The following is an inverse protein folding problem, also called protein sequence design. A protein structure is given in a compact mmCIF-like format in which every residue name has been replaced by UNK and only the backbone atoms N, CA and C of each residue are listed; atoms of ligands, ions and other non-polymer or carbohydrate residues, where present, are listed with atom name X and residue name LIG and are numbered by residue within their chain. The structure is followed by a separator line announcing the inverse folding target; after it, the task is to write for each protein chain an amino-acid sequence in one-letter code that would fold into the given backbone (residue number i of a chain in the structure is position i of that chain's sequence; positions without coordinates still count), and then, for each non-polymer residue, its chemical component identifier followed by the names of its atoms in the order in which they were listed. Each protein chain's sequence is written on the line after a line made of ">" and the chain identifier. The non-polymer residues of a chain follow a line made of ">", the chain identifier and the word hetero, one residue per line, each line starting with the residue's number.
data_IF_386237398684
#
_entry.id   IF_386237398684
#
_cell.length_a   1.000
_cell.length_b   1.000
_cell.length_c   1.000
_cell.angle_alpha   90.00
_cell.angle_beta   90.00
_cell.angle_gamma   90.00
#
_symmetry.space_group_name_H-M   'P 1'
#
loop_
_entity.id
_entity.type
_entity.pdbx_description
1 polymer ?
#
# COMPACT_ATOMS: atom_id res chain seq x y z
N UNK A 1 91.26 20.28 -13.83
CA UNK A 1 90.65 19.48 -12.43
C UNK A 1 89.01 19.52 -12.77
N UNK A 2 88.36 18.53 -13.37
CA UNK A 2 86.92 18.68 -13.64
C UNK A 2 86.19 17.84 -12.62
N UNK A 3 84.94 18.31 -12.04
CA UNK A 3 84.26 17.81 -11.07
C UNK A 3 82.90 17.77 -11.64
N UNK A 4 82.83 16.59 -12.23
CA UNK A 4 80.93 16.29 -12.95
C UNK A 4 79.85 16.16 -11.58
N UNK A 5 79.01 17.12 -11.77
CA UNK A 5 77.68 17.03 -10.64
C UNK A 5 76.76 16.23 -11.80
N UNK A 6 76.10 14.92 -11.69
CA UNK A 6 75.02 14.33 -11.64
C UNK A 6 74.19 15.09 -11.36
N UNK A 7 73.21 15.71 -11.58
CA UNK A 7 71.67 15.92 -11.37
C UNK A 7 70.53 14.44 -11.21
N UNK A 8 70.55 14.05 -10.05
CA UNK A 8 69.42 13.31 -10.28
C UNK A 8 68.24 13.56 -10.46
N UNK A 9 67.25 13.65 -11.14
CA UNK A 9 66.01 14.40 -11.13
C UNK A 9 64.88 13.24 -10.52
N UNK A 10 64.27 13.49 -9.55
CA UNK A 10 63.55 12.88 -8.74
C UNK A 10 62.13 13.23 -9.41
N UNK A 11 61.16 12.60 -9.98
CA UNK A 11 59.96 13.22 -10.55
C UNK A 11 59.11 12.88 -9.25
N UNK A 12 58.08 13.71 -8.96
CA UNK A 12 57.08 12.96 -8.13
C UNK A 12 55.97 12.37 -8.16
N UNK A 13 55.63 11.02 -8.01
CA UNK A 13 54.84 10.63 -8.83
C UNK A 13 53.41 10.66 -7.78
N UNK A 14 52.80 11.55 -8.38
CA UNK A 14 51.25 11.85 -7.68
C UNK A 14 50.38 10.68 -8.54
N UNK A 15 50.45 10.10 -7.66
CA UNK A 15 49.55 8.94 -7.36
C UNK A 15 48.11 9.54 -6.63
N UNK A 16 47.35 9.97 -8.21
CA UNK A 16 45.69 10.29 -8.13
C UNK A 16 44.97 8.79 -7.44
N UNK A 17 44.53 8.98 -6.26
CA UNK A 17 43.46 7.81 -5.63
C UNK A 17 42.42 8.25 -6.36
N UNK A 18 42.02 7.73 -7.36
CA UNK A 18 40.65 7.63 -8.28
C UNK A 18 39.72 7.14 -7.22
N UNK A 19 39.05 7.50 -5.80
CA UNK A 19 38.19 7.36 -5.28
C UNK A 19 37.22 7.22 -6.31
N UNK A 20 36.61 5.88 -6.68
CA UNK A 20 35.45 6.02 -7.70
C UNK A 20 34.54 5.87 -6.54
N UNK A 21 34.46 7.11 -6.12
CA UNK A 21 32.66 7.11 -5.57
C UNK A 21 31.66 6.41 -6.66
N UNK A 22 31.28 5.53 -6.78
CA UNK A 22 29.96 4.95 -7.68
C UNK A 22 29.03 5.45 -6.63
N UNK A 23 28.33 6.99 -6.72
CA UNK A 23 27.26 7.35 -6.37
C UNK A 23 26.21 6.16 -7.14
N UNK A 24 25.73 4.98 -6.41
CA UNK A 24 24.60 4.05 -6.51
C UNK A 24 23.39 5.11 -7.38
N UNK A 25 23.38 5.70 -8.44
CA UNK A 25 22.19 5.83 -8.75
C UNK A 25 21.11 5.25 -8.17
N UNK A 26 20.41 5.72 -7.15
CA UNK A 26 19.13 5.44 -6.53
C UNK A 26 18.19 5.13 -7.79
N UNK A 27 17.84 3.86 -7.72
CA UNK A 27 17.05 3.39 -8.85
C UNK A 27 15.78 3.68 -8.65
N UNK A 28 15.41 4.94 -9.58
CA UNK A 28 14.32 5.64 -9.44
C UNK A 28 12.97 4.53 -10.04
N UNK A 29 12.32 4.16 -8.72
CA UNK A 29 10.66 3.90 -8.91
C UNK A 29 10.52 3.85 -10.23
N UNK A 30 10.16 2.50 -11.07
CA UNK A 30 9.53 2.74 -12.18
C UNK A 30 7.97 3.26 -12.20
N UNK A 31 7.50 4.18 -12.95
CA UNK A 31 6.32 4.44 -13.42
C UNK A 31 5.23 3.34 -13.24
N UNK A 32 4.24 2.95 -13.00
CA UNK A 32 3.37 2.36 -12.86
C UNK A 32 2.08 3.22 -13.26
N UNK A 33 1.29 2.12 -14.21
CA UNK A 33 0.25 2.52 -14.77
C UNK A 33 -0.70 1.01 -14.77
N UNK A 34 -2.04 0.98 -15.12
CA UNK A 34 -3.12 0.05 -15.29
C UNK A 34 -2.77 -0.26 -16.61
N UNK A 35 -2.73 -1.71 -17.15
CA UNK A 35 -3.65 -2.37 -18.25
C UNK A 35 -4.18 -3.80 -18.38
N UNK A 36 -5.08 -3.11 -18.71
CA UNK A 36 -6.09 -4.21 -18.20
C UNK A 36 -6.36 -4.52 -16.97
N UNK A 37 -6.48 -5.20 -16.52
CA UNK A 37 -6.94 -5.95 -15.11
C UNK A 37 -5.78 -5.93 -14.32
N UNK A 38 -4.61 -5.39 -14.41
CA UNK A 38 -3.21 -5.48 -14.01
C UNK A 38 -2.39 -4.58 -14.17
N UNK A 39 -1.75 -3.72 -12.93
CA UNK A 39 -0.79 -2.65 -12.98
C UNK A 39 0.30 -3.34 -13.79
N UNK A 40 0.55 -2.42 -13.92
CA UNK A 40 2.37 -2.23 -15.15
C UNK A 40 3.40 -1.40 -15.01
N UNK A 41 4.67 -1.67 -15.22
CA UNK A 41 5.44 -0.92 -15.31
C UNK A 41 5.89 -0.42 -16.51
N UNK A 42 6.73 0.64 -17.06
CA UNK A 42 6.60 0.98 -18.42
C UNK A 42 7.48 -0.07 -19.28
N UNK A 43 7.75 -1.54 -19.14
CA UNK A 43 7.83 -2.35 -19.83
C UNK A 43 6.69 -3.39 -19.90
N UNK A 44 5.75 -3.12 -19.48
CA UNK A 44 4.91 -3.63 -19.55
C UNK A 44 4.90 -4.82 -18.83
N UNK A 45 5.42 -5.18 -17.55
CA UNK A 45 5.82 -6.20 -16.79
C UNK A 45 4.77 -5.88 -15.78
N UNK A 46 3.86 -7.07 -15.49
CA UNK A 46 3.07 -6.85 -14.34
C UNK A 46 3.89 -6.43 -12.80
N UNK A 47 3.02 -6.01 -12.53
CA UNK A 47 3.73 -5.42 -10.94
C UNK A 47 2.30 -5.47 -9.75
N UNK A 48 2.73 -6.25 -8.47
CA UNK A 48 1.43 -6.19 -7.29
C UNK A 48 2.34 -5.48 -5.93
N UNK A 49 1.49 -4.65 -5.27
CA UNK A 49 2.24 -3.99 -3.94
C UNK A 49 2.09 -4.84 -3.29
N UNK A 50 2.75 -4.57 -2.08
CA UNK A 50 2.54 -4.78 -0.43
C UNK A 50 3.21 -4.24 0.14
N UNK A 51 2.33 -4.01 1.43
CA UNK A 51 2.91 -3.03 2.56
C UNK A 51 1.75 -2.70 3.32
N UNK A 52 2.10 -1.50 4.08
CA UNK A 52 1.13 -0.76 5.00
C UNK A 52 0.71 0.27 4.82
N UNK A 53 -0.44 0.75 5.66
CA UNK A 53 -0.87 1.81 6.04
C UNK A 53 -0.52 2.64 6.83
N UNK A 54 -0.25 3.74 7.29
CA UNK A 54 -0.22 4.65 8.64
C UNK A 54 -0.73 6.08 8.00
N UNK A 55 -0.98 6.88 9.79
CA UNK A 55 -1.05 8.16 9.23
C UNK A 55 -0.58 8.90 9.93
N UNK A 56 -0.23 10.46 9.68
CA UNK A 56 0.84 11.21 10.30
C UNK A 56 0.07 11.57 11.79
N UNK A 57 -0.30 10.77 12.65
CA UNK A 57 -0.99 10.64 13.60
C UNK A 57 -0.70 10.47 15.00
N UNK A 58 -0.43 11.12 15.93
CA UNK A 58 0.60 10.27 17.29
C UNK A 58 -0.32 9.35 17.84
N UNK A 59 -1.89 9.74 18.03
CA UNK A 59 -2.40 8.88 18.89
C UNK A 59 -2.55 7.40 18.00
N UNK A 60 -2.82 7.49 16.68
CA UNK A 60 -2.74 5.79 15.97
C UNK A 60 -1.10 5.51 15.73
N UNK A 61 -0.49 6.33 16.37
CA UNK A 61 1.26 5.83 16.20
C UNK A 61 1.85 5.58 17.59
N UNK A 62 0.62 4.97 18.81
CA UNK A 62 0.65 5.06 20.17
C UNK A 62 1.68 6.21 20.92
N UNK A 63 1.71 7.51 20.60
CA UNK A 63 2.41 8.44 20.77
C UNK A 63 3.84 8.06 20.70
N UNK A 64 4.70 7.56 20.09
CA UNK A 64 5.76 7.12 20.02
C UNK A 64 6.47 8.08 19.28
N UNK A 65 6.06 9.11 18.59
CA UNK A 65 6.85 10.34 18.18
C UNK A 65 6.83 11.84 18.99
N UNK A 66 5.04 11.79 19.63
CA UNK A 66 5.54 12.83 20.49
C UNK A 66 4.05 12.68 21.39
N UNK A 67 3.92 13.00 22.42
CA UNK A 67 3.08 13.08 23.23
C UNK A 67 1.62 14.10 23.01
N UNK A 68 0.51 13.40 23.19
CA UNK A 68 -0.94 14.55 23.62
C UNK A 68 -0.59 16.02 23.43
N UNK A 69 -1.61 16.59 22.35
CA UNK A 69 -0.98 18.16 22.09
C UNK A 69 -2.78 17.95 21.27
N UNK A 70 -3.59 19.15 21.80
CA UNK A 70 -5.27 19.66 21.20
C UNK A 70 -4.73 20.18 19.45
N UNK A 71 -3.91 20.46 19.28
CA UNK A 71 -3.60 20.83 17.69
C UNK A 71 -2.13 20.53 17.20
N UNK A 72 -2.15 20.34 15.87
CA UNK A 72 -0.70 19.90 15.52
C UNK A 72 -0.42 21.33 14.75
N UNK A 73 0.39 21.54 14.93
CA UNK A 73 1.35 23.07 14.16
C UNK A 73 2.52 22.47 13.35
N UNK A 74 3.57 23.88 12.91
CA UNK A 74 4.73 23.56 12.01
C UNK A 74 6.02 22.87 12.81
N UNK A 75 5.83 22.77 14.80
CA UNK A 75 6.50 22.42 15.21
C UNK A 75 6.29 20.97 15.29
N UNK A 76 5.50 20.32 14.62
CA UNK A 76 5.43 19.31 14.94
C UNK A 76 5.63 18.43 13.82
N UNK A 77 5.96 19.09 12.62
CA UNK A 77 6.29 18.71 11.64
C UNK A 77 7.77 17.74 11.38
N UNK A 78 8.90 18.15 11.85
CA UNK A 78 9.81 17.42 11.76
C UNK A 78 9.83 16.29 13.02
N UNK A 79 9.29 16.55 14.26
CA UNK A 79 9.40 15.16 14.73
C UNK A 79 8.51 13.79 14.23
N UNK A 80 7.10 13.99 13.05
CA UNK A 80 6.47 13.55 12.19
C UNK A 80 7.40 12.67 11.00
N UNK A 81 8.33 13.42 10.03
CA UNK A 81 9.20 13.27 9.50
C UNK A 81 10.42 12.53 10.02
N UNK A 82 10.83 12.19 11.22
CA UNK A 82 12.03 12.06 11.78
C UNK A 82 11.42 10.58 11.77
N UNK A 83 10.07 10.85 12.19
CA UNK A 83 9.81 9.21 12.93
C UNK A 83 9.52 8.63 11.70
N UNK A 84 8.82 8.87 10.96
CA UNK A 84 8.23 8.02 9.76
C UNK A 84 9.66 7.61 8.60
N UNK A 85 10.59 8.53 8.89
CA UNK A 85 12.03 8.12 8.42
C UNK A 85 12.32 6.83 8.91
N UNK A 86 12.08 6.47 10.10
CA UNK A 86 12.46 5.09 10.86
C UNK A 86 11.47 4.11 10.24
N UNK A 87 10.53 4.67 10.45
CA UNK A 87 9.67 3.46 9.46
C UNK A 87 9.85 2.88 8.25
N UNK A 88 9.83 4.07 7.47
CA UNK A 88 10.42 3.94 5.86
C UNK A 88 11.48 2.43 5.97
N UNK A 89 12.31 3.17 6.85
CA UNK A 89 13.67 2.52 7.04
C UNK A 89 13.39 0.68 7.31
N UNK A 90 12.68 0.90 8.47
CA UNK A 90 11.97 -0.51 8.62
C UNK A 90 11.52 -1.24 7.79
N UNK A 91 10.46 -0.75 6.97
CA UNK A 91 9.75 -1.25 6.13
C UNK A 91 9.98 -2.18 5.13
N UNK A 92 11.53 -1.46 4.70
CA UNK A 92 12.25 -2.03 3.34
C UNK A 92 13.97 -2.05 3.93
N UNK A 93 13.99 -2.87 4.92
CA UNK A 93 14.74 -3.44 5.17
C UNK A 93 14.79 -5.12 4.76
N UNK A 94 15.23 -4.98 3.31
CA UNK A 94 15.40 -6.52 2.71
C UNK A 94 16.70 -6.91 3.60
N UNK A 95 17.94 -6.84 4.40
CA UNK A 95 18.94 -7.82 4.88
C UNK A 95 17.93 -8.47 5.86
N UNK A 96 17.06 -7.48 6.91
CA UNK A 96 16.40 -7.94 8.08
C UNK A 96 15.12 -8.99 7.69
N UNK A 97 14.59 -8.87 6.31
CA UNK A 97 13.54 -9.69 5.95
C UNK A 97 12.37 -8.61 5.50
N UNK A 98 12.21 -7.65 5.71
CA UNK A 98 11.29 -6.57 5.55
C UNK A 98 11.28 -6.06 4.00
N UNK A 99 9.98 -6.36 3.36
CA UNK A 99 10.12 -6.54 1.86
C UNK A 99 8.71 -5.12 1.31
N UNK A 100 8.36 -4.60 2.49
CA UNK A 100 7.12 -3.55 1.77
C UNK A 100 7.88 -2.67 0.55
N UNK A 101 6.92 -2.59 -0.58
CA UNK A 101 7.20 -1.99 -1.75
C UNK A 101 5.98 -0.58 -1.94
N UNK A 102 4.61 -0.23 -0.96
CA UNK A 102 3.91 0.57 -1.24
C UNK A 102 3.61 0.64 0.08
N UNK A 103 3.15 2.16 0.19
CA UNK A 103 2.51 2.83 1.65
C UNK A 103 1.27 3.45 1.48
N UNK A 104 0.25 3.26 2.38
CA UNK A 104 -0.98 4.17 1.93
C UNK A 104 -0.81 5.18 3.11
N UNK A 105 -0.70 6.45 2.39
CA UNK A 105 -0.46 7.98 3.32
C UNK A 105 -2.04 8.23 3.81
N UNK A 106 -2.81 8.62 4.73
CA UNK A 106 -3.59 9.38 5.12
C UNK A 106 -3.09 11.10 5.09
N UNK A 107 -4.11 11.81 4.55
CA UNK A 107 -3.76 13.14 4.78
C UNK A 107 -4.87 13.50 5.65
N UNK A 108 -4.44 13.53 6.89
CA UNK A 108 -5.08 12.77 8.32
C UNK A 108 -5.50 14.70 9.09
N UNK A 109 -6.79 14.58 9.75
CA UNK A 109 -7.46 15.76 9.73
C UNK A 109 -6.94 16.14 10.90
N UNK A 110 -6.14 15.72 12.12
CA UNK A 110 -5.49 16.95 12.55
C UNK A 110 -4.37 17.39 11.99
N UNK A 111 -4.08 17.58 11.08
CA UNK A 111 -3.36 18.42 10.14
C UNK A 111 -4.08 19.68 9.31
N UNK A 112 -5.06 18.58 8.75
CA UNK A 112 -6.31 19.68 7.69
C UNK A 112 -6.95 20.92 8.48
N UNK A 113 -7.83 19.95 9.80
CA UNK A 113 -8.41 20.87 10.21
C UNK A 113 -7.78 21.91 11.39
N UNK A 114 -8.71 23.29 11.17
CA UNK A 114 -8.37 24.38 11.97
C UNK A 114 -9.23 24.23 13.21
N UNK A 115 -7.68 24.63 14.55
CA UNK A 115 -8.12 24.42 15.57
C UNK A 115 -8.75 25.59 16.25
N UNK A 116 -8.74 27.04 15.47
CA UNK A 116 -10.01 28.00 15.64
C UNK A 116 -11.29 28.02 15.28
N UNK A 117 -11.74 26.95 14.39
CA UNK A 117 -13.13 27.20 14.06
C UNK A 117 -13.75 25.55 14.92
N UNK A 118 -14.54 26.28 15.34
CA UNK A 118 -16.13 25.73 16.42
C UNK A 118 -16.19 24.49 15.22
N UNK A 119 -16.56 23.56 16.19
CA UNK A 119 -16.75 22.02 15.13
C UNK A 119 -18.61 22.35 15.39
N UNK A 120 -18.90 22.03 14.28
CA UNK A 120 -20.61 22.21 14.27
C UNK A 120 -20.61 20.42 13.83
N UNK A 121 -20.20 19.52 13.74
CA UNK A 121 -20.14 17.97 13.59
C UNK A 121 -19.83 17.11 15.19
N UNK A 122 -20.48 15.81 14.92
CA UNK A 122 -19.72 14.77 16.36
C UNK A 122 -18.15 15.19 16.94
N UNK A 123 -17.28 15.94 16.26
CA UNK A 123 -16.06 15.11 16.32
C UNK A 123 -15.40 14.13 15.79
N UNK A 124 -16.39 13.44 15.37
CA UNK A 124 -15.48 12.32 14.91
C UNK A 124 -14.97 11.99 13.56
N UNK A 125 -13.98 11.40 13.16
CA UNK A 125 -13.55 11.47 11.73
C UNK A 125 -14.38 12.03 10.32
N UNK A 126 -15.11 11.26 10.22
CA UNK A 126 -16.15 11.75 9.53
C UNK A 126 -16.69 13.23 9.68
N UNK A 127 -16.13 13.64 10.38
CA UNK A 127 -16.35 15.30 10.87
C UNK A 127 -15.74 16.11 10.04
N UNK A 128 -16.18 16.93 8.71
CA UNK A 128 -15.20 17.75 8.04
C UNK A 128 -16.03 19.16 8.35
N UNK A 129 -16.46 19.44 9.58
CA UNK A 129 -17.15 20.93 10.09
C UNK A 129 -15.73 21.81 10.23
N UNK A 130 -14.45 21.43 10.35
CA UNK A 130 -13.37 21.95 11.21
C UNK A 130 -11.98 22.08 9.62
N UNK A 131 -12.46 21.48 8.75
CA UNK A 131 -11.46 21.31 7.87
C UNK A 131 -11.37 23.06 7.25
N UNK A 132 -10.16 23.06 6.97
CA UNK A 132 -9.87 24.06 6.42
C UNK A 132 -8.50 23.91 5.22
N UNK A 133 -8.97 24.17 3.86
CA UNK A 133 -8.18 23.98 2.85
C UNK A 133 -6.86 24.72 2.84
N UNK A 134 -6.41 26.13 3.61
CA UNK A 134 -5.39 27.02 4.08
C UNK A 134 -4.56 25.84 4.56
N UNK A 135 -5.13 25.01 5.70
CA UNK A 135 -3.82 24.40 6.56
C UNK A 135 -3.75 23.26 5.40
N UNK A 136 -4.64 22.59 4.62
CA UNK A 136 -4.44 21.54 3.72
C UNK A 136 -3.06 21.85 2.55
N UNK A 137 -3.61 23.25 1.89
CA UNK A 137 -2.07 23.46 1.31
C UNK A 137 -0.81 23.79 2.09
N UNK A 138 -0.76 24.33 3.56
CA UNK A 138 0.38 24.61 4.31
C UNK A 138 0.96 23.19 4.48
N UNK A 139 0.20 22.21 4.86
CA UNK A 139 0.86 20.47 5.34
C UNK A 139 0.86 20.04 4.35
N UNK A 140 0.78 20.35 2.81
CA UNK A 140 0.95 19.59 2.02
C UNK A 140 2.72 20.05 1.54
N UNK A 141 2.95 21.50 1.63
CA UNK A 141 3.85 21.58 1.49
C UNK A 141 4.82 21.34 2.36
N UNK A 142 4.57 21.48 3.57
CA UNK A 142 5.33 21.60 4.60
C UNK A 142 5.79 19.92 5.38
N UNK A 143 4.56 19.32 5.42
CA UNK A 143 4.71 17.65 5.86
C UNK A 143 4.91 16.83 4.28
N UNK A 144 3.49 16.81 3.69
CA UNK A 144 2.87 15.67 2.93
C UNK A 144 4.07 15.45 1.67
N UNK A 145 4.62 16.32 1.18
CA UNK A 145 5.25 15.98 -0.04
C UNK A 145 6.19 15.87 0.36
N UNK A 146 6.93 15.84 1.88
CA UNK A 146 8.21 15.37 2.48
C UNK A 146 8.49 14.07 2.62
N UNK A 147 7.08 13.38 3.38
CA UNK A 147 6.52 12.27 3.98
C UNK A 147 6.52 11.37 2.12
N UNK A 148 6.32 11.47 1.45
CA UNK A 148 6.19 11.01 0.15
C UNK A 148 7.58 11.42 -0.85
N UNK A 149 7.98 12.19 -0.73
CA UNK A 149 9.84 12.26 -1.22
C UNK A 149 10.26 10.98 -0.19
N UNK A 150 10.54 10.86 1.39
CA UNK A 150 11.15 9.62 1.90
C UNK A 150 10.45 8.49 1.89
N UNK A 151 9.35 7.98 1.64
CA UNK A 151 8.45 6.82 1.19
C UNK A 151 9.31 6.49 0.08
N UNK A 152 9.06 7.19 -1.25
CA UNK A 152 9.83 7.41 -2.50
C UNK A 152 11.12 6.64 -2.52
N UNK A 153 11.96 7.79 -1.91
CA UNK A 153 13.55 7.29 -1.89
C UNK A 153 13.97 5.86 -1.29
N UNK A 154 12.72 5.73 -0.33
CA UNK A 154 12.97 4.09 0.15
C UNK A 154 12.46 3.26 -0.28
N UNK A 155 11.86 3.72 -2.06
CA UNK A 155 11.38 2.32 -2.43
C UNK A 155 9.87 2.00 -2.91
N UNK A 156 9.21 2.87 -1.55
CA UNK A 156 7.87 2.49 -1.52
C UNK A 156 7.07 3.44 -2.52
N UNK A 157 6.16 2.99 -3.14
CA UNK A 157 5.24 3.81 -4.06
C UNK A 157 3.99 3.93 -3.12
N UNK A 158 3.36 5.20 -3.51
CA UNK A 158 2.32 5.84 -2.16
C UNK A 158 1.25 6.11 -3.12
N UNK A 159 0.16 5.46 -1.95
CA UNK A 159 -1.27 5.61 -2.28
C UNK A 159 -1.30 6.54 -1.21
N UNK A 160 -2.18 7.48 -1.65
CA UNK A 160 -2.64 8.52 -0.81
C UNK A 160 -4.37 8.71 -0.84
N UNK A 161 -4.61 9.06 0.83
CA UNK A 161 -6.24 9.16 0.98
C UNK A 161 -6.82 10.56 1.34
N UNK A 162 -8.01 11.09 1.37
CA UNK A 162 -8.38 11.81 1.82
C UNK A 162 -8.26 11.95 3.33
N UNK A 163 -8.59 13.33 4.16
CA UNK A 163 -8.31 13.57 5.16
C UNK A 163 -9.85 13.08 5.93
N UNK A 164 -9.66 12.35 6.71
CA UNK A 164 -10.95 11.13 7.87
C UNK A 164 -11.51 9.77 7.19
N UNK A 165 -12.70 9.53 7.57
CA UNK A 165 -13.74 8.41 6.64
C UNK A 165 -15.04 9.27 6.45
N UNK A 166 -15.57 8.44 5.50
CA UNK A 166 -16.92 9.24 4.97
C UNK A 166 -18.09 9.51 5.88
N UNK A 167 -18.56 10.35 6.09
CA UNK A 167 -20.01 9.90 7.19
C UNK A 167 -20.69 8.62 6.39
N UNK A 168 -21.32 7.94 7.39
CA UNK A 168 -22.24 6.83 7.24
C UNK A 168 -23.23 6.75 5.80
N UNK A 169 -23.97 7.95 5.87
CA UNK A 169 -24.95 8.78 4.81
C UNK A 169 -23.73 9.79 3.76
N UNK A 170 -23.50 9.17 2.57
CA UNK A 170 -23.62 10.31 1.75
C UNK A 170 -24.19 10.28 0.64
N UNK A 171 -24.52 11.33 -0.38
CA UNK A 171 -25.26 11.96 -1.41
C UNK A 171 -24.50 12.52 -2.50
N UNK A 172 -25.38 12.53 -3.46
CA UNK A 172 -24.64 13.40 -4.92
C UNK A 172 -25.01 14.53 -4.61
N UNK A 173 -23.99 15.41 -4.85
CA UNK A 173 -24.33 16.87 -4.69
C UNK A 173 -24.10 17.37 -3.32
N UNK A 174 -23.77 16.65 -1.89
CA UNK A 174 -24.09 17.08 -0.96
C UNK A 174 -22.47 18.10 -0.41
N UNK A 175 -22.72 17.99 1.11
CA UNK A 175 -21.34 18.88 1.15
C UNK A 175 -19.94 17.87 1.48
N UNK A 176 -19.99 16.39 1.72
CA UNK A 176 -18.60 15.71 1.50
C UNK A 176 -18.59 15.34 0.49
N UNK A 177 -19.16 15.23 -0.76
CA UNK A 177 -19.06 15.05 -2.08
C UNK A 177 -18.12 16.36 -2.40
N UNK A 178 -18.59 17.89 -2.11
CA UNK A 178 -17.76 19.31 -2.13
C UNK A 178 -16.72 18.92 -1.62
N UNK A 179 -16.69 18.73 -0.30
CA UNK A 179 -15.21 18.27 0.44
C UNK A 179 -14.10 17.70 -0.57
N UNK A 180 -14.74 16.65 -1.07
CA UNK A 180 -13.54 15.67 -1.25
C UNK A 180 -13.34 16.34 -2.58
N UNK A 181 -14.10 17.25 -3.41
CA UNK A 181 -13.99 17.78 -4.71
C UNK A 181 -12.51 18.88 -4.45
N UNK A 182 -12.97 19.63 -3.22
CA UNK A 182 -12.14 20.59 -2.61
C UNK A 182 -10.29 20.46 -2.26
N UNK A 183 -10.33 18.87 -1.85
CA UNK A 183 -9.61 17.71 -1.18
C UNK A 183 -8.65 17.83 -2.78
N UNK A 184 -9.19 17.10 -3.52
CA UNK A 184 -8.59 16.49 -4.38
C UNK A 184 -8.04 17.61 -5.89
N UNK A 185 -9.01 18.88 -6.11
CA UNK A 185 -9.14 19.99 -6.68
C UNK A 185 -7.49 20.65 -6.22
N UNK A 186 -7.54 20.73 -4.89
CA UNK A 186 -6.05 21.06 -3.71
C UNK A 186 -5.17 20.62 -4.38
N UNK A 187 -4.88 19.43 -4.04
CA UNK A 187 -3.75 18.40 -4.19
C UNK A 187 -3.35 18.13 -5.25
N UNK A 188 -4.15 17.86 -6.70
CA UNK A 188 -3.29 17.58 -7.58
C UNK A 188 -3.28 18.63 -8.70
N UNK A 189 -3.28 20.04 -8.04
CA UNK A 189 -2.86 21.28 -8.54
C UNK A 189 -1.13 21.14 -8.88
N UNK A 190 -0.90 20.63 -7.19
CA UNK A 190 0.49 20.03 -7.19
C UNK A 190 1.34 20.08 -8.77
N UNK A 191 2.16 20.62 -9.00
CA UNK A 191 3.43 20.24 -9.85
C UNK A 191 3.91 18.82 -9.37
N UNK A 192 4.85 18.84 -8.03
CA UNK A 192 5.28 17.88 -7.57
C UNK A 192 4.50 16.40 -7.61
N UNK A 193 3.48 16.46 -7.65
CA UNK A 193 2.39 15.21 -7.62
C UNK A 193 2.19 14.82 -8.89
N UNK A 194 2.31 15.65 -9.87
CA UNK A 194 2.07 15.43 -11.59
C UNK A 194 3.07 14.69 -12.02
N UNK A 195 4.15 15.15 -12.03
CA UNK A 195 5.57 14.80 -12.03
C UNK A 195 5.72 13.48 -11.25
N UNK A 196 5.34 13.28 -10.33
CA UNK A 196 5.21 11.88 -9.74
C UNK A 196 4.42 10.91 -9.95
N UNK A 197 3.40 11.35 -11.22
CA UNK A 197 2.57 10.66 -11.31
C UNK A 197 2.35 8.86 -11.34
N UNK A 198 3.45 8.39 -12.29
CA UNK A 198 3.44 6.89 -12.07
C UNK A 198 4.35 6.21 -10.30
N UNK A 199 4.37 7.25 -9.40
CA UNK A 199 4.83 6.48 -8.37
C UNK A 199 4.02 6.80 -7.38
N UNK A 200 2.75 7.82 -7.26
CA UNK A 200 1.78 7.69 -6.46
C UNK A 200 0.32 8.00 -7.17
N UNK A 201 -0.33 7.25 -6.47
CA UNK A 201 -1.85 7.26 -6.51
C UNK A 201 -2.87 7.46 -5.45
N UNK A 202 -4.09 7.83 -6.21
CA UNK A 202 -5.14 8.45 -5.16
C UNK A 202 -6.20 7.91 -5.41
N UNK A 203 -6.29 7.43 -3.57
CA UNK A 203 -7.62 6.60 -3.67
C UNK A 203 -8.63 7.91 -2.73
N UNK A 204 -9.58 7.85 -3.63
CA UNK A 204 -10.79 8.68 -3.77
C UNK A 204 -11.47 9.03 -2.36
N UNK A 205 -12.09 8.14 -1.41
CA UNK A 205 -12.65 8.24 -0.43
C UNK A 205 -12.09 7.31 0.65
N UNK A 206 -12.32 7.53 1.78
CA UNK A 206 -12.18 6.39 2.87
C UNK A 206 -13.87 5.85 3.56
N UNK A 207 -13.96 4.23 3.03
CA UNK A 207 -15.12 3.74 3.81
C UNK A 207 -16.13 4.24 3.24
N UNK A 208 -17.09 4.53 1.87
CA UNK A 208 -18.33 4.80 2.11
C UNK A 208 -19.47 3.66 2.17
N UNK A 209 -20.11 3.76 3.39
CA UNK A 209 -21.18 2.88 3.71
C UNK A 209 -22.50 2.93 2.55
N UNK A 210 -23.44 4.31 2.72
CA UNK A 210 -24.75 4.08 2.11
C UNK A 210 -24.58 5.60 1.10
N UNK A 211 -24.38 5.35 -0.02
CA UNK A 211 -24.54 5.91 -1.25
C UNK A 211 -25.96 6.80 -2.30
N UNK A 212 -25.97 7.51 -1.63
CA UNK A 212 -27.67 8.05 -2.38
C UNK A 212 -27.17 8.59 -3.45
N UNK A 213 -28.11 8.67 -4.48
CA UNK A 213 -27.98 9.22 -5.66
C UNK A 213 -28.67 10.63 -6.16
N UNK A 214 -28.84 11.01 -6.77
CA UNK A 214 -29.58 12.68 -6.87
C UNK A 214 -30.88 12.75 -6.41
N UNK A 215 -31.34 11.53 -6.90
CA UNK A 215 -33.29 11.40 -6.23
C UNK A 215 -32.98 10.86 -5.02
N UNK A 216 -31.96 10.58 -4.02
CA UNK A 216 -32.19 10.34 -2.99
C UNK A 216 -32.55 8.39 -3.11
N UNK A 217 -32.36 7.75 -3.83
CA UNK A 217 -32.19 6.51 -3.76
C UNK A 217 -30.96 5.91 -3.65
N UNK A 218 -30.78 5.36 -1.84
CA UNK A 218 -29.74 4.45 -1.18
C UNK A 218 -29.21 3.31 -2.64
N UNK A 219 -27.79 3.47 -2.49
CA UNK A 219 -26.75 1.97 -3.09
C UNK A 219 -27.64 2.06 -4.63
N UNK A 220 -28.33 3.06 -5.16
CA UNK A 220 -29.06 2.59 -6.59
C UNK A 220 -27.82 2.22 -7.62
N UNK A 221 -27.93 1.78 -8.55
CA UNK A 221 -27.09 1.46 -9.64
C UNK A 221 -25.95 2.62 -9.73
N UNK A 222 -26.56 3.67 -9.88
CA UNK A 222 -25.84 4.98 -10.52
C UNK A 222 -24.96 5.95 -9.62
N UNK A 223 -25.28 5.37 -8.11
CA UNK A 223 -25.06 6.58 -6.98
C UNK A 223 -23.57 6.43 -6.61
N UNK A 224 -22.74 5.75 -6.48
CA UNK A 224 -21.16 5.59 -6.50
C UNK A 224 -21.06 5.77 -7.77
N UNK A 225 -21.06 5.75 -9.16
CA UNK A 225 -20.53 6.32 -9.87
C UNK A 225 -20.77 7.97 -9.90
N UNK A 226 -22.15 8.63 -9.96
CA UNK A 226 -22.30 9.95 -9.81
C UNK A 226 -21.74 10.31 -8.69
N UNK A 227 -21.69 10.17 -7.62
CA UNK A 227 -20.96 10.73 -6.70
C UNK A 227 -19.33 10.68 -6.57
N UNK A 228 -18.68 9.99 -7.24
CA UNK A 228 -17.35 9.99 -7.68
C UNK A 228 -16.54 10.43 -8.99
N UNK A 229 -17.67 10.39 -9.66
CA UNK A 229 -17.30 10.90 -11.58
C UNK A 229 -16.88 12.45 -11.42
N UNK A 230 -17.69 13.42 -10.44
CA UNK A 230 -16.85 15.00 -10.93
C UNK A 230 -15.60 14.87 -10.32
N UNK A 231 -15.11 14.00 -9.04
CA UNK A 231 -13.91 14.03 -8.60
C UNK A 231 -13.19 13.33 -9.13
N UNK A 232 -13.00 12.08 -10.31
CA UNK A 232 -12.15 11.88 -10.82
C UNK A 232 -12.24 13.35 -12.00
N UNK A 233 -12.77 13.45 -12.36
CA UNK A 233 -13.09 14.41 -13.82
C UNK A 233 -11.57 15.65 -13.72
N UNK A 234 -12.48 16.22 -12.19
CA UNK A 234 -11.64 17.07 -11.57
C UNK A 234 -10.05 16.73 -11.44
N UNK A 235 -9.52 15.72 -10.93
CA UNK A 235 -8.25 15.17 -10.63
C UNK A 235 -7.85 15.30 -12.28
N UNK A 236 -8.58 14.90 -13.16
CA UNK A 236 -7.92 14.48 -14.83
C UNK A 236 -7.76 16.11 -15.02
N UNK A 237 -9.02 16.81 -15.35
CA UNK A 237 -8.86 18.11 -15.18
C UNK A 237 -7.88 18.84 -14.95
N UNK A 238 -7.15 18.90 -13.43
CA UNK A 238 -5.85 19.42 -12.85
C UNK A 238 -4.41 19.04 -13.84
N UNK A 239 -4.73 17.59 -14.54
CA UNK A 239 -3.35 17.23 -15.22
C UNK A 239 -2.43 15.82 -14.30
N UNK A 240 -3.21 15.46 -13.11
CA UNK A 240 -2.75 13.84 -12.60
C UNK A 240 -3.53 12.82 -13.60
N UNK A 241 -2.13 12.08 -13.92
CA UNK A 241 -2.24 11.00 -14.49
C UNK A 241 -1.84 9.58 -13.99
N UNK A 242 -1.67 9.88 -12.61
CA UNK A 242 -1.21 8.43 -11.81
C UNK A 242 -2.45 7.88 -11.54
N UNK A 243 -2.45 6.45 -11.31
CA UNK A 243 -3.78 5.71 -10.85
C UNK A 243 -4.72 6.12 -9.59
N UNK A 244 -5.80 6.08 -10.03
CA UNK A 244 -7.16 6.13 -9.48
C UNK A 244 -7.35 5.50 -8.71
N UNK A 245 -7.80 5.01 -7.52
CA UNK A 245 -8.11 4.08 -6.72
C UNK A 245 -9.46 4.62 -6.33
N UNK A 246 -10.68 3.79 -7.05
CA UNK A 246 -12.12 4.38 -6.94
C UNK A 246 -12.74 3.09 -5.36
N UNK A 247 -13.48 3.47 -4.47
CA UNK A 247 -14.04 2.83 -3.39
C UNK A 247 -15.52 2.48 -4.11
N UNK A 248 -15.42 1.50 -3.21
CA UNK A 248 -17.14 0.94 -3.35
C UNK A 248 -17.88 1.51 -2.00
N UNK A 249 -19.77 0.82 -1.95
CA UNK A 249 -20.17 1.27 -0.97
C UNK A 249 -19.90 -0.01 -0.05
N UNK A 250 -20.69 0.05 1.39
CA UNK A 250 -20.77 -0.58 2.08
C UNK A 250 -18.95 -1.13 3.11
N UNK A 251 -18.47 -0.22 3.40
CA UNK A 251 -17.01 0.32 3.92
C UNK A 251 -16.05 -0.46 3.29
N UNK A 252 -16.52 0.13 1.90
CA UNK A 252 -15.45 -0.72 0.83
C UNK A 252 -15.30 -2.19 0.38
N UNK A 253 -17.05 -2.59 0.30
CA UNK A 253 -16.46 -4.12 0.15
C UNK A 253 -17.66 -4.69 -1.21
N UNK A 254 -18.58 -3.47 -1.49
CA UNK A 254 -19.43 -3.78 -2.27
C UNK A 254 -19.01 -2.62 -3.69
N UNK A 255 -19.30 -3.48 -5.13
CA UNK A 255 -18.72 -3.07 -6.20
C UNK A 255 -19.83 -3.54 -7.38
N UNK A 256 -20.56 -4.26 -7.08
CA UNK A 256 -21.39 -4.78 -7.90
C UNK A 256 -21.79 -3.87 -9.16
N UNK A 257 -22.23 -2.19 -8.62
CA UNK A 257 -22.81 -1.39 -9.26
C UNK A 257 -21.62 -0.72 -10.44
N UNK A 258 -20.48 -0.96 -10.13
CA UNK A 258 -19.61 -0.93 -11.24
C UNK A 258 -19.32 -1.39 -12.63
N UNK A 259 -19.95 -2.88 -12.06
CA UNK A 259 -19.87 -3.55 -13.34
C UNK A 259 -20.97 -3.06 -14.80
N UNK A 260 -21.64 -2.33 -14.36
CA UNK A 260 -22.90 -1.94 -15.15
C UNK A 260 -22.53 -0.05 -15.23
N UNK A 261 -22.02 0.33 -14.66
CA UNK A 261 -22.30 1.89 -14.50
C UNK A 261 -20.84 2.28 -13.55
N UNK A 262 -19.61 1.73 -14.54
CA UNK A 262 -18.23 2.46 -13.89
C UNK A 262 -17.67 4.11 -13.93
N UNK A 263 -16.60 4.23 -12.86
CA UNK A 263 -16.52 5.82 -13.48
C UNK A 263 -16.06 5.86 -15.11
N UNK A 264 -16.16 6.72 -15.44
CA UNK A 264 -14.97 7.29 -16.92
C UNK A 264 -14.12 7.94 -16.66
N UNK A 265 -13.21 7.14 -16.95
CA UNK A 265 -11.52 7.98 -16.79
C UNK A 265 -10.85 8.12 -18.40
N UNK A 266 -10.44 9.49 -18.81
CA UNK A 266 -10.08 10.07 -20.08
C UNK A 266 -8.88 8.48 -20.10
N UNK A 267 -7.80 8.44 -19.45
CA UNK A 267 -6.45 8.18 -19.28
C UNK A 267 -6.86 6.53 -19.31
N UNK A 268 -8.18 6.21 -18.60
CA UNK A 268 -7.90 4.46 -18.38
C UNK A 268 -7.10 3.93 -17.66
N UNK A 269 -6.47 5.20 -16.33
CA UNK A 269 -5.94 4.97 -15.49
C UNK A 269 -6.28 4.59 -13.77
N UNK A 270 -7.28 3.76 -13.85
CA UNK A 270 -7.97 3.25 -12.55
C UNK A 270 -8.19 2.27 -12.57
N UNK A 271 -8.44 1.93 -10.45
CA UNK A 271 -9.03 0.64 -10.24
C UNK A 271 -9.48 0.57 -8.98
N UNK A 272 -9.44 -0.25 -8.33
CA UNK A 272 -10.70 -0.55 -7.27
C UNK A 272 -9.62 -0.54 -5.51
N UNK A 273 -10.30 0.67 -5.01
CA UNK A 273 -9.72 0.53 -3.20
C UNK A 273 -10.57 -0.80 -2.52
N UNK A 274 -10.75 -1.82 -1.37
CA UNK A 274 -11.29 -2.46 -1.15
C UNK A 274 -10.80 -2.55 0.14
N UNK A 275 -11.34 -2.98 1.33
CA UNK A 275 -11.56 -3.44 2.50
C UNK A 275 -12.07 -4.62 2.77
N UNK A 276 -11.29 -4.94 3.45
CA UNK A 276 -11.25 -6.71 3.78
C UNK A 276 -10.78 -6.95 5.17
N UNK A 277 -12.23 -7.28 6.23
CA UNK A 277 -11.34 -7.22 7.60
C UNK A 277 -12.14 -9.28 7.82
N UNK A 278 -11.90 -9.51 9.15
CA UNK A 278 -12.38 -11.15 9.18
C UNK A 278 -13.92 -10.80 9.71
N UNK A 279 -14.75 -12.06 9.35
CA UNK A 279 -16.06 -11.82 9.45
C UNK A 279 -16.98 -11.54 7.62
N UNK A 280 -16.20 -10.61 6.85
CA UNK A 280 -16.69 -10.06 5.58
C UNK A 280 -16.10 -11.44 4.67
N UNK A 281 -16.62 -10.80 3.40
CA UNK A 281 -16.77 -11.99 2.44
C UNK A 281 -17.28 -13.67 3.20
N UNK A 282 -17.89 -13.57 4.04
CA UNK A 282 -18.19 -15.29 4.05
C UNK A 282 -16.90 -15.90 5.17
N UNK A 283 -16.42 -14.95 5.61
CA UNK A 283 -15.08 -15.44 6.28
C UNK A 283 -15.34 -15.70 7.82
N UNK A 284 -14.60 -16.82 8.55
CA UNK A 284 -14.87 -16.73 10.04
C UNK A 284 -14.50 -15.34 10.33
N UNK A 285 -14.76 -15.42 11.97
CA UNK A 285 -14.51 -14.17 12.84
C UNK A 285 -15.16 -14.67 14.30
N UNK A 286 -13.53 -14.41 14.71
CA UNK A 286 -13.29 -14.65 16.18
C UNK A 286 -12.05 -15.87 16.72
N UNK A 287 -11.77 -16.55 17.69
CA UNK A 287 -10.71 -17.27 18.01
C UNK A 287 -11.15 -18.89 17.49
N UNK A 288 -12.21 -19.27 16.71
CA UNK A 288 -12.21 -20.68 16.20
C UNK A 288 -12.63 -20.20 14.69
N UNK A 289 -11.70 -19.21 13.90
CA UNK A 289 -11.81 -19.03 12.73
C UNK A 289 -11.33 -20.44 11.82
N UNK A 290 -12.24 -21.06 11.05
CA UNK A 290 -12.27 -21.96 10.01
C UNK A 290 -12.67 -21.75 8.77
N UNK A 291 -12.42 -20.83 8.27
CA UNK A 291 -13.10 -19.72 7.00
C UNK A 291 -12.41 -20.77 5.66
N UNK A 292 -14.08 -21.33 5.42
CA UNK A 292 -13.55 -21.69 4.15
C UNK A 292 -13.42 -20.36 2.72
N UNK A 293 -12.04 -21.13 2.52
CA UNK A 293 -11.30 -20.24 1.30
C UNK A 293 -11.86 -20.35 -0.17
N UNK A 294 -12.55 -21.28 -0.38
CA UNK A 294 -13.13 -21.66 -1.73
C UNK A 294 -14.59 -20.38 -1.56
N UNK A 295 -16.09 -20.62 -0.51
CA UNK A 295 -16.53 -19.85 0.04
C UNK A 295 -16.22 -18.30 0.24
N UNK A 296 -15.23 -18.13 0.43
CA UNK A 296 -14.46 -16.41 1.02
C UNK A 296 -14.82 -15.84 -0.48
N UNK A 297 -13.53 -16.89 -1.30
CA UNK A 297 -13.56 -16.43 -2.85
C UNK A 297 -14.63 -16.06 -3.50
N UNK A 298 -15.55 -17.01 -3.69
CA UNK A 298 -17.06 -16.66 -4.28
C UNK A 298 -17.68 -15.48 -3.94
N UNK A 299 -17.64 -15.72 -2.86
CA UNK A 299 -18.48 -14.34 -1.98
C UNK A 299 -17.16 -12.70 -2.30
N UNK A 300 -16.41 -12.67 -2.36
CA UNK A 300 -15.38 -12.12 -2.82
C UNK A 300 -16.02 -11.59 -3.77
N UNK A 301 -16.12 -12.22 -4.70
CA UNK A 301 -15.90 -12.40 -6.50
C UNK A 301 -17.44 -11.72 -6.33
N UNK A 302 -18.57 -12.15 -5.87
CA UNK A 302 -19.88 -11.59 -6.01
C UNK A 302 -19.63 -9.95 -5.37
N UNK A 303 -19.27 -10.12 -4.46
CA UNK A 303 -19.07 -8.61 -4.05
C UNK A 303 -17.84 -7.41 -4.57
N UNK A 304 -17.04 -7.85 -5.32
CA UNK A 304 -16.37 -7.58 -6.25
C UNK A 304 -16.05 -7.97 -7.44
N UNK A 305 -17.11 -8.01 -8.32
CA UNK A 305 -16.70 -8.53 -9.54
C UNK A 305 -15.48 -8.02 -10.19
N UNK A 306 -15.86 -6.59 -10.08
CA UNK A 306 -14.56 -5.51 -10.86
C UNK A 306 -12.99 -6.62 -10.96
N UNK A 307 -12.60 -7.20 -9.83
CA UNK A 307 -11.09 -8.09 -9.59
C UNK A 307 -10.85 -8.80 -11.00
N UNK A 308 -12.15 -9.08 -11.90
CA UNK A 308 -11.62 -9.57 -13.32
C UNK A 308 -11.33 -9.03 -14.16
N UNK A 309 -11.61 -7.60 -14.46
CA UNK A 309 -11.42 -6.70 -15.33
C UNK A 309 -10.51 -5.53 -15.28
N UNK A 310 -10.20 -5.22 -13.87
CA UNK A 310 -9.48 -3.98 -13.34
C UNK A 310 -8.42 -4.47 -12.19
N UNK A 311 -7.65 -3.93 -12.09
CA UNK A 311 -6.78 -3.73 -10.72
C UNK A 311 -7.38 -3.77 -9.47
N UNK A 312 -6.99 -3.98 -8.66
CA UNK A 312 -7.33 -4.16 -6.83
C UNK A 312 -6.74 -4.19 -6.22
N UNK A 313 -6.59 -3.05 -5.23
CA UNK A 313 -5.75 -2.80 -3.91
C UNK A 313 -6.70 -3.28 -2.91
N UNK A 314 -6.33 -4.12 -1.96
CA UNK A 314 -6.39 -4.04 -0.71
C UNK A 314 -6.13 -3.01 0.37
N UNK A 315 -7.19 -1.71 0.58
CA UNK A 315 -6.02 -0.72 0.88
C UNK A 315 -6.27 -0.72 2.82
N UNK A 316 -7.21 -1.80 3.39
CA UNK A 316 -7.28 -1.85 4.51
C UNK A 316 -7.57 -3.60 4.69
N UNK A 317 -6.40 -4.45 5.51
CA UNK A 317 -6.62 -5.99 5.74
C UNK A 317 -6.39 -5.39 7.06
N UNK A 318 -6.89 -6.51 8.25
CA UNK A 318 -5.72 -6.81 9.68
C UNK A 318 -6.59 -8.32 9.80
N UNK A 319 -5.41 -9.45 10.47
CA UNK A 319 -6.17 -10.44 11.58
C UNK A 319 -5.20 -10.77 12.62
N UNK A 320 -5.07 -9.94 13.26
CA UNK A 320 -4.37 -9.36 14.35
C UNK A 320 -4.79 -11.00 15.58
N UNK A 321 -3.54 -11.42 15.89
CA UNK A 321 -3.94 -12.28 17.18
C UNK A 321 -4.49 -11.36 18.46
N UNK A 322 -5.14 -11.97 19.68
CA UNK A 322 -5.55 -11.44 20.78
C UNK A 322 -3.82 -11.27 21.54
N UNK A 323 -3.48 -10.11 22.07
CA UNK A 323 -2.98 -9.50 22.58
C UNK A 323 -3.16 -9.12 24.58
N UNK A 324 -2.75 -10.17 24.90
CA UNK A 324 -3.26 -10.24 26.43
C UNK A 324 -2.31 -8.73 27.27
N UNK A 325 -2.84 -8.39 28.20
CA UNK A 325 -3.09 -7.42 28.83
C UNK A 325 -2.85 -5.89 28.29
N UNK A 326 -3.22 -5.89 27.37
CA UNK A 326 -3.93 -4.92 26.35
C UNK A 326 -5.32 -4.73 26.31
N UNK A 327 -6.27 -3.30 27.18
CA UNK A 327 -7.52 -3.29 27.23
C UNK A 327 -8.00 -2.36 27.39
N UNK A 328 -9.41 -2.20 28.05
CA UNK A 328 -10.24 -0.89 28.10
C UNK A 328 -10.91 -1.19 29.63
N UNK A 329 -11.13 -0.32 30.11
CA UNK A 329 -11.74 0.03 31.59
C UNK A 329 -13.36 -0.05 31.08
N UNK A 330 -14.04 -0.86 31.71
CA UNK A 330 -15.49 -0.45 31.51
C UNK A 330 -16.27 0.58 32.12
N UNK A 331 -17.65 1.04 32.14
CA UNK A 331 -18.05 2.01 32.71
C UNK A 331 -18.44 1.95 33.91
N UNK A 332 -17.94 0.44 34.73
CA UNK A 332 -17.67 0.46 36.32
C UNK A 332 -16.31 0.16 37.28
N UNK A 333 -15.28 0.57 35.99
CA UNK A 333 -14.01 1.15 36.15
C UNK A 333 -13.13 -0.33 36.29
N UNK A 334 -14.09 -1.78 35.27
CA UNK A 334 -13.21 -3.09 35.63
C UNK A 334 -12.41 -3.05 34.19
N UNK A 335 -10.99 -3.81 34.19
CA UNK A 335 -10.35 -4.10 32.87
C UNK A 335 -11.06 -5.18 32.02
N UNK A 336 -11.00 -4.75 30.43
CA UNK A 336 -11.72 -5.71 30.06
C UNK A 336 -10.47 -6.03 28.89
N UNK A 337 -10.11 -7.25 28.79
CA UNK A 337 -8.94 -7.59 28.16
C UNK A 337 -9.63 -7.13 26.56
N UNK A 338 -8.33 -6.97 25.72
CA UNK A 338 -8.36 -6.75 24.56
C UNK A 338 -8.92 -7.84 23.59
N UNK A 339 -9.53 -7.78 22.34
CA UNK A 339 -9.84 -8.06 21.47
C UNK A 339 -8.70 -7.40 20.86
N UNK A 340 -7.54 -8.07 20.37
CA UNK A 340 -6.42 -7.32 19.21
C UNK A 340 -6.95 -7.24 17.90
N UNK A 341 -6.79 -6.45 17.15
CA UNK A 341 -6.98 -6.28 15.75
C UNK A 341 -8.59 -6.08 15.34
N UNK A 342 -9.50 -5.75 14.10
CA UNK A 342 -10.63 -5.13 13.93
C UNK A 342 -11.30 -6.72 14.51
N UNK A 343 -12.59 -6.53 14.80
CA UNK A 343 -13.45 -7.88 15.20
C UNK A 343 -13.03 -8.35 16.46
N UNK A 344 -11.75 -8.52 16.85
CA UNK A 344 -11.38 -9.40 17.93
C UNK A 344 -10.71 -10.68 17.68
N UNK A 345 -10.48 -10.57 16.35
CA UNK A 345 -9.88 -12.35 16.18
C UNK A 345 -8.82 -12.97 16.24
N UNK A 346 -8.26 -14.52 16.13
CA UNK A 346 -7.89 -15.14 16.24
C UNK A 346 -6.57 -14.94 15.95
N UNK A 347 -5.61 -16.08 17.23
CA UNK A 347 -4.22 -16.04 16.66
C UNK A 347 -3.68 -16.89 15.83
N UNK A 348 -4.22 -17.32 15.17
CA UNK A 348 -4.13 -18.37 14.11
C UNK A 348 -4.90 -18.30 12.98
N UNK A 349 -4.66 -17.24 12.13
CA UNK A 349 -6.06 -17.25 10.59
C UNK A 349 -6.21 -17.92 9.57
N UNK A 350 -7.53 -18.68 9.75
CA UNK A 350 -8.06 -19.23 8.75
C UNK A 350 -8.44 -17.88 7.50
N UNK A 351 -9.06 -16.73 8.30
CA UNK A 351 -8.93 -15.52 7.30
C UNK A 351 -7.88 -15.10 6.08
N UNK A 352 -6.68 -15.40 6.92
CA UNK A 352 -4.93 -14.90 6.77
C UNK A 352 -4.94 -15.65 5.15
N UNK A 353 -4.94 -17.27 5.83
CA UNK A 353 -4.88 -18.47 4.83
C UNK A 353 -5.61 -17.72 3.55
N UNK A 354 -7.44 -17.70 4.07
CA UNK A 354 -7.96 -17.54 2.50
C UNK A 354 -8.10 -16.28 1.84
N UNK A 355 -7.25 -15.07 2.61
CA UNK A 355 -7.16 -14.01 1.69
C UNK A 355 -5.82 -14.25 0.72
N UNK A 356 -4.71 -14.44 1.64
CA UNK A 356 -3.61 -15.56 0.80
C UNK A 356 -4.25 -16.04 -0.57
N UNK A 357 -5.15 -17.03 -0.32
CA UNK A 357 -5.40 -18.05 -1.47
C UNK A 357 -6.12 -17.32 -2.38
N UNK A 358 -6.98 -16.16 -2.27
CA UNK A 358 -7.89 -15.12 -3.09
C UNK A 358 -7.13 -14.16 -4.06
N UNK A 359 -5.64 -14.03 -2.84
CA UNK A 359 -5.03 -13.14 -3.87
C UNK A 359 -3.89 -13.71 -4.58
N UNK A 360 -3.35 -14.59 -4.27
CA UNK A 360 -3.05 -15.42 -5.37
C UNK A 360 -3.48 -15.99 -6.12
N UNK A 361 -4.89 -16.62 -6.33
CA UNK A 361 -5.45 -16.61 -7.49
C UNK A 361 -5.87 -16.13 -8.45
N UNK A 362 -6.41 -14.60 -8.11
CA UNK A 362 -6.63 -13.12 -8.94
C UNK A 362 -5.12 -13.18 -9.81
N UNK A 363 -4.25 -13.32 -8.75
CA UNK A 363 -2.77 -12.31 -9.04
C UNK A 363 -2.31 -10.90 -9.46
N UNK A 364 -3.81 -10.27 -9.32
CA UNK A 364 -4.13 -8.97 -9.80
C UNK A 364 -4.42 -8.07 -8.13
N UNK A 365 -3.99 -8.43 -6.75
CA UNK A 365 -4.50 -7.70 -6.07
C UNK A 365 -2.91 -7.36 -5.40
N UNK A 366 -3.25 -5.71 -5.30
CA UNK A 366 -2.27 -5.18 -4.02
C UNK A 366 -2.67 -5.04 -2.81
N UNK A 367 -1.69 -4.87 -2.14
CA UNK A 367 -2.76 -5.14 -0.37
C UNK A 367 -1.82 -3.99 0.66
N UNK A 368 -2.32 -3.22 1.23
CA UNK A 368 -1.69 -2.49 2.51
C UNK A 368 -2.48 -3.24 3.87
N UNK A 369 -1.89 -3.56 4.57
CA UNK A 369 -2.10 -4.12 6.23
C UNK A 369 -2.61 -2.68 6.82
N UNK A 370 -3.38 -2.81 7.81
CA UNK A 370 -4.01 -1.79 8.41
C UNK A 370 -3.48 -1.23 9.19
N UNK A 371 -2.18 -0.74 9.39
CA UNK A 371 -1.49 -0.47 10.15
C UNK A 371 0.42 -0.96 10.58
N UNK A 372 1.66 -0.22 10.22
CA UNK A 372 2.77 -0.62 9.91
C UNK A 372 3.05 -1.14 11.80
N UNK A 373 2.68 -1.84 12.67
CA UNK A 373 2.59 -2.31 13.93
C UNK A 373 1.62 -3.30 13.96
N UNK A 374 1.21 -3.93 12.42
CA UNK A 374 0.41 -5.06 11.84
C UNK A 374 1.36 -5.88 11.81
N UNK A 375 2.70 -5.10 10.80
CA UNK A 375 3.35 -5.80 9.79
C UNK A 375 4.79 -5.91 10.77
N UNK A 376 5.82 -5.11 11.63
CA UNK A 376 6.49 -5.45 12.78
C UNK A 376 6.36 -4.98 13.76
N UNK A 377 7.49 -5.47 14.76
CA UNK A 377 7.43 -4.95 16.12
C UNK A 377 8.30 -3.69 15.88
N UNK A 378 7.44 -2.18 15.83
CA UNK A 378 7.67 -0.94 15.83
C UNK A 378 8.64 -0.75 17.60
N UNK A 379 7.95 -0.95 18.39
CA UNK A 379 8.72 -1.00 19.55
C UNK A 379 10.00 -1.16 19.60
N UNK A 380 9.95 -3.07 19.75
CA UNK A 380 11.62 -3.44 19.46
C UNK A 380 12.42 -2.57 18.66
N UNK A 381 11.84 -2.27 17.11
CA UNK A 381 12.75 -1.45 16.04
C UNK A 381 13.54 -0.18 16.48
N UNK A 382 12.05 0.24 17.48
CA UNK A 382 12.83 1.74 18.10
C UNK A 382 14.27 1.48 19.30
N UNK A 383 13.85 0.31 19.70
CA UNK A 383 14.88 0.11 21.03
C UNK A 383 16.33 -0.18 20.30
N UNK A 384 16.12 -1.25 19.48
CA UNK A 384 17.31 -1.45 18.82
C UNK A 384 17.80 -1.58 18.19
N UNK A 385 17.06 -1.06 16.29
CA UNK A 385 17.20 -1.21 15.20
C UNK A 385 16.72 -2.57 14.68
N UNK A 386 16.19 -3.41 15.47
CA UNK A 386 15.99 -4.37 15.32
C UNK A 386 14.57 -5.02 14.35
N UNK A 387 14.66 -5.07 13.10
CA UNK A 387 13.36 -5.44 12.15
C UNK A 387 12.44 -6.57 12.49
N UNK A 388 11.89 -7.34 12.66
CA UNK A 388 11.28 -8.84 13.21
C UNK A 388 9.46 -8.12 12.60
N UNK A 389 9.28 -9.49 12.40
CA UNK A 389 7.43 -9.19 12.25
C UNK A 389 6.83 -8.90 13.78
N UNK A 390 5.48 -8.75 13.65
CA UNK A 390 4.78 -8.05 14.23
C UNK A 390 3.79 -10.18 14.53
N UNK A 391 4.21 -10.02 16.28
CA UNK A 391 3.54 -11.24 16.71
C UNK A 391 4.34 -12.17 16.34
N UNK A 392 6.03 -12.25 16.39
CA UNK A 392 6.52 -13.13 15.75
C UNK A 392 6.66 -14.55 16.95
N UNK A 393 6.65 -15.60 15.76
CA UNK A 393 6.29 -16.88 17.06
C UNK A 393 4.56 -17.53 17.06
N UNK A 394 3.84 -16.47 16.36
CA UNK A 394 2.18 -16.67 16.04
C UNK A 394 2.19 -17.41 14.41
N UNK A 395 1.79 -17.97 13.97
CA UNK A 395 1.93 -18.48 13.01
C UNK A 395 0.75 -17.99 12.70
N UNK A 396 0.85 -18.26 10.93
CA UNK A 396 -0.12 -17.10 10.26
C UNK A 396 -0.97 -15.86 10.78
N UNK A 397 -0.39 -15.16 11.90
CA UNK A 397 -0.50 -13.91 12.32
C UNK A 397 -0.20 -12.96 11.09
N UNK A 398 -0.62 -11.42 10.57
CA UNK A 398 -0.84 -10.80 9.91
C UNK A 398 0.68 -10.64 9.69
N UNK A 399 1.74 -10.07 10.72
CA UNK A 399 3.09 -9.59 10.78
C UNK A 399 3.84 -10.82 10.50
N UNK A 400 3.83 -12.04 11.03
CA UNK A 400 4.56 -13.05 10.74
C UNK A 400 4.53 -13.54 9.08
N UNK A 401 3.12 -13.64 8.72
CA UNK A 401 3.00 -14.42 7.69
C UNK A 401 3.32 -13.68 6.60
N UNK A 402 3.26 -12.09 6.23
CA UNK A 402 3.29 -11.37 5.16
C UNK A 402 4.53 -11.02 5.24
N UNK A 403 5.96 -11.47 6.12
CA UNK A 403 7.32 -11.05 5.63
C UNK A 403 7.64 -12.52 4.73
N UNK A 404 7.90 -13.44 5.04
CA UNK A 404 7.81 -14.30 3.48
C UNK A 404 7.32 -14.23 2.59
N UNK A 405 5.67 -13.68 2.60
CA UNK A 405 4.70 -13.72 1.63
C UNK A 405 5.17 -12.90 1.01
N UNK A 406 6.02 -11.12 1.19
CA UNK A 406 5.81 -10.16 0.39
C UNK A 406 7.22 -10.29 0.34
N UNK A 407 7.93 -11.16 0.71
CA UNK A 407 9.92 -11.41 0.42
C UNK A 407 9.44 -11.86 -1.16
N UNK A 408 8.33 -13.20 -0.97
CA UNK A 408 8.28 -14.12 -2.38
C UNK A 408 8.01 -13.30 -3.56
N UNK A 409 6.96 -12.52 -3.46
CA UNK A 409 6.45 -11.80 -4.57
C UNK A 409 7.36 -10.78 -5.04
N UNK A 410 7.93 -10.14 -4.12
CA UNK A 410 9.47 -8.92 -4.01
C UNK A 410 9.78 -10.07 -5.38
N UNK A 411 11.07 -11.23 -5.06
CA UNK A 411 11.97 -11.60 -5.39
C UNK A 411 11.59 -12.28 -6.78
N UNK A 412 10.04 -12.40 -6.63
CA UNK A 412 9.93 -13.05 -8.10
C UNK A 412 9.66 -12.35 -9.33
N UNK A 413 9.17 -10.66 -8.87
CA UNK A 413 8.83 -10.10 -9.83
C UNK A 413 10.02 -9.22 -10.26
N UNK A 414 11.34 -9.37 -9.21
CA UNK A 414 12.78 -8.73 -9.70
C UNK A 414 13.17 -9.82 -10.40
N UNK A 415 13.50 -11.20 -10.26
CA UNK A 415 14.19 -12.05 -11.11
C UNK A 415 13.63 -11.88 -12.22
N UNK A 416 12.19 -11.74 -12.83
CA UNK A 416 11.72 -11.34 -14.15
C UNK A 416 12.48 -10.45 -14.61
N UNK A 417 13.40 -9.79 -14.04
CA UNK A 417 13.95 -8.62 -15.17
C UNK A 417 15.25 -8.91 -15.02
N UNK A 418 15.83 -9.72 -14.48
CA UNK A 418 17.53 -10.20 -15.03
C UNK A 418 17.15 -11.25 -15.66
N UNK A 419 16.42 -12.36 -16.21
CA UNK A 419 16.04 -13.30 -17.51
C UNK A 419 16.44 -12.31 -19.17
N UNK A 420 16.37 -11.30 -19.39
CA UNK A 420 17.06 -10.19 -20.47
C UNK A 420 18.32 -10.41 -20.71
N UNK A 421 19.31 -10.82 -19.53
CA UNK A 421 20.46 -10.63 -19.98
C UNK A 421 21.27 -12.45 -19.89
N UNK A 422 21.34 -12.66 -20.95
CA UNK A 422 22.13 -13.76 -21.11
C UNK A 422 21.36 -15.02 -22.04
N UNK A 423 20.83 -15.41 -22.58
CA UNK A 423 20.44 -16.26 -23.25
C UNK A 423 21.04 -17.51 -24.11
N UNK A 424 21.72 -18.11 -23.29
CA UNK A 424 23.23 -19.29 -23.89
C UNK A 424 21.99 -19.96 -24.83
N UNK A 425 22.43 -19.69 -25.80
CA UNK A 425 21.59 -20.40 -27.43
C UNK A 425 21.68 -21.95 -27.07
N UNK A 426 21.74 -22.64 -26.30
CA UNK A 426 20.93 -24.10 -26.63
C UNK A 426 19.91 -24.25 -26.26
N UNK A 427 19.43 -24.79 -27.27
CA UNK A 427 18.14 -25.38 -27.34
C UNK A 427 17.22 -26.18 -26.06
N UNK A 428 16.42 -25.46 -25.77
CA UNK A 428 15.29 -26.15 -24.55
C UNK A 428 14.74 -27.27 -25.20
N UNK A 429 14.69 -28.55 -24.30
CA UNK A 429 13.65 -29.47 -24.84
C UNK A 429 12.92 -30.04 -24.00
N UNK A 430 12.73 -29.89 -22.88
CA UNK A 430 11.37 -29.92 -21.80
C UNK A 430 11.62 -28.07 -21.04
N UNK A 431 10.14 -28.03 -20.15
CA UNK A 431 10.00 -27.92 -19.34
C UNK A 431 8.81 -28.23 -18.85
N UNK A 432 9.19 -27.94 -17.00
CA UNK A 432 8.30 -28.79 -16.34
C UNK A 432 7.86 -27.29 -15.28
N UNK A 433 6.62 -26.87 -14.41
CA UNK A 433 6.07 -25.83 -14.42
C UNK A 433 5.95 -26.44 -12.56
N UNK A 434 6.44 -25.49 -11.40
CA UNK A 434 6.02 -26.18 -10.23
C UNK A 434 5.28 -24.53 -9.51
N UNK A 435 4.49 -24.81 -8.58
CA UNK A 435 4.11 -23.54 -7.92
C UNK A 435 5.23 -23.45 -6.90
N UNK A 436 4.81 -22.10 -5.91
CA UNK A 436 6.18 -21.96 -4.70
C UNK A 436 6.43 -23.15 -3.59
N UNK A 437 4.97 -23.73 -3.49
CA UNK A 437 4.98 -25.18 -2.66
C UNK A 437 5.71 -25.94 -3.07
N UNK A 438 6.59 -26.13 -4.65
CA UNK A 438 6.90 -27.14 -5.19
C UNK A 438 6.06 -28.44 -5.79
N UNK A 439 4.72 -28.11 -5.73
CA UNK A 439 4.17 -28.95 -6.44
C UNK A 439 3.94 -28.37 -7.73
N UNK A 440 3.95 -29.62 -9.03
CA UNK A 440 3.86 -29.43 -10.57
C UNK A 440 3.11 -28.72 -10.50
N UNK A 441 2.96 -28.33 -11.79
CA UNK A 441 1.54 -27.56 -12.21
C UNK A 441 1.92 -27.67 -14.02
N UNK A 442 0.61 -27.85 -14.60
CA UNK A 442 0.50 -27.85 -16.25
C UNK A 442 1.05 -26.84 -17.18
N UNK A 443 1.08 -25.95 -16.50
CA UNK A 443 1.98 -24.39 -17.29
C UNK A 443 2.23 -22.97 -16.54
N UNK A 444 2.21 -22.45 -16.91
CA UNK A 444 2.83 -20.70 -16.48
C UNK A 444 1.17 -20.74 -15.75
N UNK A 445 1.25 -19.54 -14.82
CA UNK A 445 0.50 -19.63 -13.88
C UNK A 445 0.76 -17.90 -13.28
N UNK A 446 -0.61 -17.56 -13.05
CA UNK A 446 -0.88 -16.10 -13.11
C UNK A 446 0.00 -15.59 -11.42
N UNK A 447 0.03 -16.51 -10.99
CA UNK A 447 1.12 -16.79 -9.51
C UNK A 447 2.48 -16.66 -9.53
N UNK A 448 3.23 -16.76 -8.99
CA UNK A 448 4.93 -16.83 -8.97
C UNK A 448 4.67 -18.05 -9.13
N UNK A 449 5.81 -18.91 -9.84
CA UNK A 449 6.08 -20.30 -9.96
C UNK A 449 7.50 -20.54 -10.36
N UNK A 450 7.94 -22.06 -10.04
CA UNK A 450 8.93 -22.11 -10.64
C UNK A 450 9.43 -23.09 -11.81
N UNK A 451 9.98 -22.81 -12.84
CA UNK A 451 10.03 -23.84 -13.92
C UNK A 451 12.05 -23.97 -13.94
N UNK A 452 11.69 -25.50 -14.42
CA UNK A 452 12.66 -26.58 -14.87
C UNK A 452 12.86 -26.76 -16.12
N UNK A 453 14.08 -25.85 -16.24
CA UNK A 453 14.71 -26.26 -18.08
C UNK A 453 15.41 -27.43 -18.28
N UNK A 454 15.12 -28.32 -19.13
CA UNK A 454 16.31 -29.45 -19.43
C UNK A 454 16.63 -29.11 -21.04
N UNK A 455 18.10 -28.43 -21.06
CA UNK A 455 18.45 -28.25 -22.08
C UNK A 455 19.37 -29.69 -23.09
N UNK A 456 19.51 -29.28 -24.30
CA UNK A 456 19.86 -30.34 -25.13
C UNK A 456 21.37 -31.25 -24.23
N UNK A 457 21.84 -30.29 -23.80
CA UNK A 457 23.58 -30.91 -23.35
C UNK A 457 23.33 -31.48 -21.94
N UNK A 458 21.65 -31.68 -21.04
CA UNK A 458 21.51 -32.11 -20.02
C UNK A 458 21.56 -31.59 -19.07
N UNK A 459 22.13 -30.41 -18.91
CA UNK A 459 21.87 -28.98 -18.19
C UNK A 459 20.40 -28.57 -17.64
N UNK A 460 20.47 -28.98 -16.57
CA UNK A 460 19.07 -28.25 -15.42
C UNK A 460 19.36 -27.42 -15.08
N UNK A 461 18.44 -26.01 -15.58
CA UNK A 461 18.19 -24.97 -15.06
C UNK A 461 16.95 -25.01 -14.15
N UNK A 462 16.97 -24.28 -12.83
CA UNK A 462 15.95 -23.64 -12.21
C UNK A 462 16.05 -22.28 -12.37
N UNK A 463 14.47 -22.22 -12.32
CA UNK A 463 14.18 -20.23 -12.70
C UNK A 463 12.62 -20.24 -11.81
N UNK A 464 13.07 -18.90 -11.02
CA UNK A 464 11.78 -18.80 -9.84
C UNK A 464 11.24 -18.07 -11.08
N UNK A 465 10.11 -17.55 -12.03
CA UNK A 465 8.95 -16.80 -12.31
C UNK A 465 8.37 -16.26 -11.72
N UNK A 466 8.15 -15.14 -11.91
CA UNK A 466 6.40 -14.41 -11.75
C UNK A 466 5.93 -14.29 -13.21
N UNK A 467 5.01 -15.16 -13.35
CA UNK A 467 4.39 -14.93 -14.89
C UNK A 467 2.93 -14.44 -14.62
N UNK A 468 2.60 -13.11 -14.90
CA UNK A 468 1.45 -12.47 -14.86
C UNK A 468 1.25 -11.80 -16.52
N UNK A 469 1.11 -12.56 -17.35
CA UNK A 469 0.22 -12.69 -18.53
C UNK A 469 -1.46 -13.14 -18.26
#
# INVERSE_FOLDING_TARGET
>A
MNYHLLRSRLLPVVAALLVNLSASAQDVLPDLRVSGKDIVDASGKAVVLHGVMDTPNRYFNGWRWQGWKPAYGEEDVQPCLDYFEKIFTALTDHEQGAYCNVFRLHLDPCWTNDPNITATGDGSEADISRFSKKRLITFWNKLYVKLIEKALAHGLYVVMRPPGVCPHDIKVGDAYQNYLLTVWKTVTQADYLKDNAGRISIELANEPVDVYDSNGVKNSSVALRDFFQPIVDAIRENGFKGIIWVPGSGWQSWYNNYEKNPVIDPENNFGYAVHCYPGWYNSGSGSNDNTDKEKMRRQFEVQVPVVKTNPVIVTEIDWSPLKPGEGHYDEHGNWVEPNYGTWGTATTSGFGNAFKYIHDYYGNISMTLQGSGLYFDIDKYLESGKVQPAFLGVDEACGEACFDWYKDWYEAQNISAIEDIDVDNDEVISRKYYNLQGMEISGPSRTPYIYKEVKRNGKETKIKVCNMK
#
